data_IF_046055876585
#
_entry.id   IF_046055876585
#
_cell.length_a   1.000
_cell.length_b   1.000
_cell.length_c   1.000
_cell.angle_alpha   90.00
_cell.angle_beta   90.00
_cell.angle_gamma   90.00
#
_symmetry.space_group_name_H-M   'P 1'
#
loop_
_entity.id
_entity.type
_entity.pdbx_description
1 polymer ?
#
# COMPACT_ATOMS: atom_id res chain seq x y z
N UNK A 1 16.87 11.73 -11.27
CA UNK A 1 15.70 12.37 -12.18
C UNK A 1 14.70 11.53 -11.89
N UNK A 2 13.87 12.40 -11.57
CA UNK A 2 12.04 12.09 -11.59
C UNK A 2 11.48 12.25 -12.46
N UNK A 3 10.57 11.10 -13.41
CA UNK A 3 9.33 11.21 -14.23
C UNK A 3 8.80 11.79 -14.02
N UNK A 4 8.44 12.84 -15.21
CA UNK A 4 6.64 14.04 -14.96
C UNK A 4 5.71 12.65 -15.07
N UNK A 5 5.24 12.14 -13.97
CA UNK A 5 3.70 11.53 -14.53
C UNK A 5 2.69 12.05 -13.87
N UNK A 6 1.84 12.13 -14.50
CA UNK A 6 0.45 12.48 -13.83
C UNK A 6 -0.27 11.19 -12.55
N UNK A 7 -0.82 11.63 -11.57
CA UNK A 7 -1.63 10.47 -10.42
C UNK A 7 -2.12 9.55 -11.38
N UNK A 8 -2.94 10.05 -11.96
CA UNK A 8 -3.95 8.69 -12.41
C UNK A 8 -3.21 7.81 -13.38
N UNK A 9 -1.62 8.13 -14.02
CA UNK A 9 -1.15 7.29 -15.00
C UNK A 9 -0.42 7.04 -13.52
N UNK A 10 -0.01 7.32 -12.62
CA UNK A 10 0.88 6.51 -11.69
C UNK A 10 -0.11 5.64 -10.83
N UNK A 11 -1.35 6.19 -10.87
CA UNK A 11 -2.39 4.97 -9.75
C UNK A 11 -2.43 3.60 -10.91
N UNK A 12 -2.25 4.18 -12.22
CA UNK A 12 -2.44 2.80 -13.28
C UNK A 12 -1.47 2.15 -12.72
N UNK A 13 -0.45 2.51 -12.95
CA UNK A 13 0.57 1.74 -13.23
C UNK A 13 0.86 1.02 -11.56
N UNK A 14 0.52 1.53 -10.83
CA UNK A 14 0.28 0.97 -9.32
C UNK A 14 -0.47 -0.48 -9.23
N UNK A 15 -1.59 -0.34 -9.72
CA UNK A 15 -2.29 -1.72 -9.99
C UNK A 15 -1.56 -2.57 -10.82
N UNK A 16 -1.29 -2.22 -11.74
CA UNK A 16 -0.25 -3.10 -12.67
C UNK A 16 0.80 -4.07 -11.93
N UNK A 17 1.52 -3.03 -11.14
CA UNK A 17 2.86 -3.85 -10.17
C UNK A 17 2.09 -4.63 -9.54
N UNK A 18 0.82 -4.12 -8.80
CA UNK A 18 0.28 -4.61 -7.20
C UNK A 18 -0.19 -6.25 -8.00
N UNK A 19 -0.49 -6.04 -9.63
CA UNK A 19 -1.65 -7.41 -9.51
C UNK A 19 -0.16 -8.33 -10.25
N UNK A 20 0.67 -7.98 -10.89
CA UNK A 20 1.81 -8.59 -10.98
C UNK A 20 2.92 -9.56 -9.90
N UNK A 21 3.09 -8.01 -9.06
CA UNK A 21 3.77 -8.64 -7.98
C UNK A 21 3.01 -9.57 -6.65
N UNK A 22 1.34 -9.78 -6.53
CA UNK A 22 1.26 -10.29 -5.87
C UNK A 22 0.08 -11.58 -6.66
N UNK A 23 0.16 -11.20 -7.61
CA UNK A 23 -0.83 -11.94 -8.32
C UNK A 23 -2.21 -11.63 -8.80
N UNK A 24 -2.68 -10.99 -7.78
CA UNK A 24 -4.15 -10.18 -8.46
C UNK A 24 -3.93 -8.73 -7.32
N UNK A 25 -5.11 -8.36 -7.55
CA UNK A 25 -5.72 -6.83 -6.73
C UNK A 25 -5.57 -7.54 -5.27
N UNK A 26 -5.49 -6.41 -4.39
CA UNK A 26 -5.65 -6.98 -3.58
C UNK A 26 -6.89 -6.53 -2.98
N UNK A 27 -7.34 -7.32 -1.86
CA UNK A 27 -8.80 -7.81 -1.37
C UNK A 27 -9.04 -6.56 -0.14
N UNK A 28 -10.21 -5.52 -0.09
CA UNK A 28 -10.23 -4.93 0.92
C UNK A 28 -11.12 -5.54 1.76
N UNK A 29 -11.12 -5.55 3.26
CA UNK A 29 -11.55 -6.52 4.22
C UNK A 29 -12.14 -5.08 5.18
N UNK A 30 -13.48 -4.70 5.12
CA UNK A 30 -13.68 -3.29 6.60
C UNK A 30 -13.68 -4.62 7.82
N UNK A 31 -12.99 -4.89 8.72
CA UNK A 31 -13.58 -5.84 9.42
C UNK A 31 -14.18 -5.47 10.52
N UNK A 32 -14.16 -4.30 11.12
CA UNK A 32 -14.53 -3.45 12.58
C UNK A 32 -14.73 -1.75 12.60
N UNK A 33 -15.54 -1.38 11.76
CA UNK A 33 -16.08 0.29 11.88
C UNK A 33 -14.89 0.67 10.52
N UNK A 34 -13.79 1.47 11.17
CA UNK A 34 -12.94 1.95 10.43
C UNK A 34 -11.76 1.26 10.23
N UNK A 35 -11.42 0.29 10.74
CA UNK A 35 -10.59 -0.57 10.68
C UNK A 35 -10.57 -1.58 9.55
N UNK A 36 -9.52 -0.79 8.65
CA UNK A 36 -9.79 -2.06 6.87
C UNK A 36 -8.14 -2.75 6.71
N UNK A 37 -8.11 -4.04 6.57
CA UNK A 37 -7.31 -4.74 5.91
C UNK A 37 -7.09 -4.78 4.51
N UNK A 38 -5.99 -4.83 4.01
CA UNK A 38 -6.03 -5.47 2.82
C UNK A 38 -5.47 -6.20 2.09
N UNK A 39 -5.62 -7.56 2.15
CA UNK A 39 -5.13 -8.76 2.26
C UNK A 39 -4.75 -9.34 0.79
N UNK A 40 -3.77 -10.35 0.61
CA UNK A 40 -4.15 -11.15 -1.27
C UNK A 40 -3.93 -12.99 -0.82
N UNK A 41 -5.31 -12.89 -1.18
CA UNK A 41 -5.81 -14.04 -0.44
C UNK A 41 -5.52 -15.62 -1.03
N UNK A 42 -4.17 -15.19 -2.11
CA UNK A 42 -3.66 -16.08 -2.68
C UNK A 42 -2.73 -16.63 -1.90
N UNK A 43 -2.23 -15.85 -0.72
CA UNK A 43 -1.20 -16.06 -0.23
C UNK A 43 -1.33 -16.38 1.20
N UNK A 44 -1.36 -17.36 2.17
CA UNK A 44 -1.67 -17.77 3.42
C UNK A 44 -0.30 -16.98 4.54
N UNK A 45 -0.41 -16.89 5.60
CA UNK A 45 0.37 -16.76 6.17
C UNK A 45 0.44 -17.85 7.26
N UNK A 46 1.40 -18.20 7.81
CA UNK A 46 1.56 -19.23 9.01
C UNK A 46 0.44 -19.68 9.93
N UNK A 47 -0.14 -18.63 10.08
CA UNK A 47 -1.65 -18.87 10.61
C UNK A 47 -3.09 -19.94 9.52
N UNK A 48 -2.78 -19.99 8.20
CA UNK A 48 -3.76 -20.05 7.82
C UNK A 48 -4.97 -19.07 7.24
N UNK A 49 -4.53 -17.57 7.86
CA UNK A 49 -5.03 -16.30 7.23
C UNK A 49 -4.86 -15.59 5.98
N UNK A 50 -5.30 -15.11 4.96
CA UNK A 50 -4.50 -14.41 4.26
C UNK A 50 -3.67 -13.58 4.40
N UNK A 51 -2.65 -13.44 3.77
CA UNK A 51 -1.50 -12.37 4.08
C UNK A 51 -1.93 -10.97 3.81
N UNK A 52 -2.03 -10.67 5.32
CA UNK A 52 -2.49 -8.82 5.41
C UNK A 52 -1.31 -7.91 4.81
N UNK A 53 -1.18 -7.73 3.94
CA UNK A 53 -0.06 -6.55 3.15
C UNK A 53 0.02 -5.19 3.83
N UNK A 54 -1.34 -4.30 3.82
CA UNK A 54 -1.57 -2.79 4.18
C UNK A 54 -2.94 -3.01 5.13
N UNK A 55 -2.98 -1.95 6.31
CA UNK A 55 -3.73 -2.22 7.20
C UNK A 55 -4.10 -0.79 7.36
N UNK A 56 -5.60 -0.39 7.70
CA UNK A 56 -5.79 1.33 8.10
C UNK A 56 -6.43 0.95 9.57
N UNK A 57 -5.64 1.76 10.51
CA UNK A 57 -6.45 1.76 11.97
C UNK A 57 -7.28 2.63 12.31
N UNK A 58 -8.33 2.62 13.36
CA UNK A 58 -9.19 3.88 13.59
C UNK A 58 -8.66 5.46 13.52
N UNK A 59 -7.57 5.05 13.46
CA UNK A 59 -6.81 7.11 13.79
C UNK A 59 -6.73 7.36 12.38
N UNK A 60 -6.68 6.53 11.44
CA UNK A 60 -6.84 7.30 9.67
C UNK A 60 -5.32 6.68 9.39
N UNK A 61 -4.67 5.78 10.30
CA UNK A 61 -2.92 5.37 9.49
C UNK A 61 -2.95 3.85 8.94
N UNK A 62 -2.10 4.10 7.89
CA UNK A 62 -1.97 3.33 7.03
C UNK A 62 -0.47 2.73 7.34
N UNK A 63 -0.86 1.23 7.91
CA UNK A 63 0.16 0.64 8.14
C UNK A 63 1.10 -0.06 6.58
N UNK A 64 1.98 -0.21 6.33
CA UNK A 64 2.66 -1.12 5.44
C UNK A 64 3.48 -2.15 5.82
N UNK A 65 2.56 -3.49 5.80
CA UNK A 65 2.78 -4.60 6.43
C UNK A 65 4.22 -5.40 5.12
N UNK A 66 3.57 -5.63 4.42
CA UNK A 66 5.24 -5.88 3.28
C UNK A 66 5.89 -4.66 2.09
N UNK A 67 6.99 -4.41 2.99
CA UNK A 67 7.88 -3.46 1.83
C UNK A 67 8.44 -3.67 0.84
N UNK A 68 8.25 -4.87 0.58
CA UNK A 68 8.49 -4.97 -0.83
C UNK A 68 8.27 -4.69 -2.36
N UNK A 69 7.12 -4.11 -2.40
CA UNK A 69 6.16 -3.47 -3.30
C UNK A 69 6.38 -2.34 -3.16
N UNK A 70 6.68 -1.89 -2.26
CA UNK A 70 7.15 0.19 -1.94
C UNK A 70 8.57 0.38 -1.92
N UNK A 71 9.20 -0.55 -1.96
CA UNK A 71 10.99 -0.52 -2.32
C UNK A 71 10.97 -1.06 -3.85
N UNK A 72 10.19 -1.54 -4.43
CA UNK A 72 10.18 -1.96 -6.06
C UNK A 72 9.83 -0.13 -6.81
N UNK A 73 8.64 0.29 -5.76
CA UNK A 73 8.26 1.38 -6.67
C UNK A 73 9.29 2.59 -6.50
N UNK A 74 9.57 2.78 -5.03
CA UNK A 74 10.73 3.54 -4.85
C UNK A 74 11.88 3.75 -5.77
N UNK A 75 12.23 1.88 -6.05
CA UNK A 75 13.65 2.12 -7.04
C UNK A 75 13.22 2.23 -8.59
N UNK A 76 11.93 2.18 -9.09
CA UNK A 76 11.46 2.39 -10.46
C UNK A 76 11.38 4.10 -10.83
N UNK A 77 11.13 4.83 -9.85
CA UNK A 77 10.70 6.16 -9.97
C UNK A 77 12.03 6.99 -8.85
N UNK A 78 12.44 6.48 -8.24
CA UNK A 78 13.24 7.22 -7.71
C UNK A 78 13.10 8.19 -6.54
N UNK A 79 11.46 7.61 -5.80
CA UNK A 79 11.09 8.45 -4.68
C UNK A 79 12.02 7.97 -3.47
N UNK A 80 11.80 9.33 -2.71
CA UNK A 80 11.94 9.46 -1.18
C UNK A 80 10.86 8.84 -0.33
N UNK A 81 11.10 8.72 0.76
CA UNK A 81 9.90 7.53 1.51
C UNK A 81 8.58 8.80 2.05
N UNK A 82 9.41 10.00 1.95
CA UNK A 82 8.18 10.81 1.79
C UNK A 82 7.22 11.23 0.70
N UNK A 83 8.01 11.15 -0.47
CA UNK A 83 7.29 11.09 -1.99
C UNK A 83 6.42 9.50 -1.98
N UNK A 84 6.74 8.80 -1.35
CA UNK A 84 6.46 7.19 -1.60
C UNK A 84 4.63 7.19 -0.66
N UNK A 85 5.19 7.55 0.50
CA UNK A 85 4.39 7.73 1.62
C UNK A 85 3.01 8.49 0.53
N UNK A 86 2.63 9.74 0.24
CA UNK A 86 2.23 10.62 -0.03
C UNK A 86 1.22 9.94 -1.18
N UNK A 87 2.23 9.19 -1.90
CA UNK A 87 0.93 9.02 -3.38
C UNK A 87 0.86 7.29 -2.80
N UNK A 88 0.93 6.74 -2.02
CA UNK A 88 0.38 5.70 -1.44
C UNK A 88 -0.94 6.10 -0.89
N UNK A 89 -0.73 7.37 0.11
CA UNK A 89 -1.88 7.12 0.91
C UNK A 89 -3.19 8.23 -0.85
N UNK A 90 -2.76 8.82 -1.30
CA UNK A 90 -3.48 9.64 -2.42
C UNK A 90 -4.32 7.95 -3.40
N UNK A 91 -2.86 7.32 -3.28
CA UNK A 91 -3.91 6.00 -4.02
C UNK A 91 -5.19 5.22 -3.85
N UNK A 92 -4.80 4.68 -1.82
CA UNK A 92 -5.42 4.23 -1.61
C UNK A 92 -6.70 5.20 -1.61
N UNK A 93 -6.68 6.17 -1.35
CA UNK A 93 -7.80 6.99 -0.95
C UNK A 93 -8.68 7.27 -2.04
N UNK A 94 -8.16 7.28 -3.14
CA UNK A 94 -9.14 7.36 -4.58
C UNK A 94 -9.39 6.05 -4.93
N UNK A 95 -8.49 4.87 -4.80
CA UNK A 95 -9.16 3.81 -5.24
C UNK A 95 -9.96 2.88 -4.13
N UNK A 96 -10.00 2.95 -2.92
CA UNK A 96 -10.85 2.34 -2.28
C UNK A 96 -12.15 3.24 -1.19
N UNK A 97 -11.97 4.16 -1.41
CA UNK A 97 -12.96 5.16 -1.08
C UNK A 97 -12.93 5.17 -0.03
N UNK A 98 -11.66 5.63 0.92
CA UNK A 98 -11.22 6.05 2.35
C UNK A 98 -10.58 6.66 2.40
N UNK A 99 -10.66 7.27 4.03
CA UNK A 99 -9.54 8.53 4.26
C UNK A 99 -8.40 7.91 4.83
N UNK A 100 -7.28 8.66 4.73
CA UNK A 100 -6.11 8.47 4.87
C UNK A 100 -5.35 9.42 5.66
N UNK A 101 -5.10 9.75 6.73
CA UNK A 101 -4.29 10.06 7.52
C UNK A 101 -2.71 10.82 7.07
N UNK A 102 -2.48 9.50 7.32
CA UNK A 102 -0.32 9.70 7.27
C UNK A 102 -0.69 7.74 6.77
N UNK A 103 0.58 7.77 6.23
CA UNK A 103 0.95 6.13 5.97
C UNK A 103 2.78 6.12 7.35
N UNK A 104 2.65 4.50 7.65
CA UNK A 104 3.67 4.53 8.44
C UNK A 104 4.32 3.20 7.54
N UNK A 105 5.70 3.26 7.91
CA UNK A 105 6.34 2.13 7.53
C UNK A 105 6.67 0.83 9.14
N UNK A 106 7.09 -0.68 8.66
CA UNK A 106 7.23 -0.96 10.09
C UNK A 106 8.21 -0.68 10.58
N UNK A 107 9.28 -0.47 9.45
CA UNK A 107 10.77 -0.05 9.87
C UNK A 107 11.07 1.36 10.40
N UNK A 108 11.07 1.85 11.95
CA UNK A 108 10.93 3.42 12.72
C UNK A 108 12.20 3.28 12.82
N UNK A 109 13.18 2.37 13.01
CA UNK A 109 14.36 2.50 14.08
C UNK A 109 15.56 3.35 13.21
N UNK A 110 16.38 3.82 13.87
CA UNK A 110 17.88 3.98 12.93
C UNK A 110 18.56 2.81 12.52
N UNK A 111 18.86 3.01 11.28
CA UNK A 111 19.93 2.02 10.53
C UNK A 111 21.14 1.96 11.31
#
# INVERSE_FOLDING_TARGET
MKYEITEPQLFSLFNRIIVKHYGQELVMDKTDGDYVKFTNPGIVDKDGDDEMLFHKNYWGLLWVNDMKFVRKIQGLFGFDDDEIKEYLRKYFESKYDIKIKSVAFPYTGPE
#
